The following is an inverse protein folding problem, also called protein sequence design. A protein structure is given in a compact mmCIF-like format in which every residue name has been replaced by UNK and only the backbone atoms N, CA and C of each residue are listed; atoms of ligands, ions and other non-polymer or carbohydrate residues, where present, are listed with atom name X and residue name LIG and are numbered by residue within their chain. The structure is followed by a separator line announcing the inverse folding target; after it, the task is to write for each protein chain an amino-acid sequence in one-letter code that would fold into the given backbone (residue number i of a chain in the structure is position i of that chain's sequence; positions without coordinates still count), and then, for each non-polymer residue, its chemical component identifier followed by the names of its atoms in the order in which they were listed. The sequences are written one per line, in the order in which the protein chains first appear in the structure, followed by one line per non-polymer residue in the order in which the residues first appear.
data_IF_064966989426
#
_entry.id   IF_064966989426
#
_cell.length_a   1.000
_cell.length_b   1.000
_cell.length_c   1.000
_cell.angle_alpha   90.00
_cell.angle_beta   90.00
_cell.angle_gamma   90.00
#
_symmetry.space_group_name_H-M   'P 1'
#
loop_
_entity.id
_entity.type
_entity.pdbx_description
1 polymer ?
#
# COMPACT_ATOMS: atom_id res chain seq x y z
N UNK A 1 -8.05 17.29 -14.31
CA UNK A 1 -9.11 17.98 -14.64
C UNK A 1 -9.34 19.59 -13.97
N UNK A 2 -9.47 19.65 -12.58
CA UNK A 2 -9.85 20.70 -11.94
C UNK A 2 -8.87 21.53 -12.84
N UNK A 3 -7.62 21.98 -13.30
CA UNK A 3 -7.08 23.16 -13.89
C UNK A 3 -7.43 24.04 -15.19
N UNK A 4 -8.65 23.35 -15.20
CA UNK A 4 -10.18 23.89 -16.83
C UNK A 4 -11.22 24.68 -15.66
N UNK A 5 -10.58 24.95 -14.40
CA UNK A 5 -11.92 25.79 -13.85
C UNK A 5 -11.42 27.40 -13.60
N UNK A 6 -12.29 28.45 -13.87
CA UNK A 6 -11.80 29.54 -13.98
C UNK A 6 -11.54 30.20 -15.42
N UNK A 7 -11.95 31.40 -15.60
CA UNK A 7 -11.83 31.64 -17.12
C UNK A 7 -10.44 33.01 -16.66
N UNK A 8 -9.17 32.92 -17.39
CA UNK A 8 -8.28 33.77 -17.16
C UNK A 8 -9.05 35.23 -17.34
N UNK A 9 -8.74 36.63 -16.60
CA UNK A 9 -9.20 37.72 -16.89
C UNK A 9 -10.58 38.27 -16.89
N UNK A 10 -11.52 36.89 -16.57
CA UNK A 10 -13.10 37.14 -16.72
C UNK A 10 -13.48 36.20 -15.22
N UNK A 11 -13.07 35.72 -14.30
CA UNK A 11 -13.39 35.32 -13.34
C UNK A 11 -12.13 35.19 -12.15
N UNK A 12 -12.12 35.95 -10.70
CA UNK A 12 -11.75 36.12 -9.70
C UNK A 12 -10.52 34.30 -9.35
N UNK A 13 -11.98 33.49 -9.52
CA UNK A 13 -11.78 31.91 -9.00
C UNK A 13 -12.23 30.85 -10.14
N UNK A 14 -11.51 29.54 -9.53
CA UNK A 14 -11.89 28.34 -10.28
C UNK A 14 -12.60 28.03 -9.14
N UNK A 15 -13.51 27.61 -8.87
CA UNK A 15 -14.91 26.51 -8.26
C UNK A 15 -14.73 25.10 -8.77
N UNK A 16 -13.90 24.33 -8.01
CA UNK A 16 -14.20 22.55 -8.07
C UNK A 16 -14.97 22.29 -7.49
N UNK A 17 -15.79 21.15 -7.54
CA UNK A 17 -16.78 20.68 -6.78
C UNK A 17 -16.83 19.36 -6.60
N UNK A 18 -15.73 18.33 -5.77
CA UNK A 18 -15.48 17.33 -6.31
C UNK A 18 -16.78 16.32 -5.13
N UNK A 19 -17.70 15.50 -5.89
CA UNK A 19 -18.47 14.24 -5.08
C UNK A 19 -17.55 13.26 -4.49
N UNK A 20 -17.92 12.90 -3.46
CA UNK A 20 -17.19 12.17 -2.66
C UNK A 20 -18.06 10.95 -2.22
N UNK A 21 -17.97 9.88 -2.17
CA UNK A 21 -18.76 8.80 -1.62
C UNK A 21 -17.92 8.25 -0.60
N UNK A 22 -18.92 7.31 0.24
CA UNK A 22 -18.55 7.20 1.84
C UNK A 22 -17.86 6.10 2.18
N UNK A 23 -16.85 5.67 0.97
CA UNK A 23 -15.83 4.39 0.78
C UNK A 23 -14.34 5.69 0.58
N UNK A 24 -14.10 6.60 0.32
CA UNK A 24 -13.02 7.16 0.68
C UNK A 24 -12.18 7.57 1.57
N UNK A 25 -11.54 6.87 1.73
CA UNK A 25 -10.36 6.61 3.09
C UNK A 25 -9.70 8.11 3.07
N UNK A 26 -9.58 9.58 4.23
CA UNK A 26 -9.05 10.34 4.22
C UNK A 26 -7.72 10.35 3.66
N UNK A 27 -6.74 9.88 3.38
CA UNK A 27 -5.37 9.86 2.79
C UNK A 27 -5.49 10.12 0.70
N UNK A 28 -6.72 9.01 0.60
CA UNK A 28 -7.08 8.94 -0.85
C UNK A 28 -7.46 10.41 -1.16
N UNK A 29 -8.20 11.13 -0.25
CA UNK A 29 -8.72 12.32 -0.25
C UNK A 29 -7.56 13.16 -0.41
N UNK A 30 -6.54 13.22 0.49
CA UNK A 30 -5.90 14.44 0.55
C UNK A 30 -4.64 13.69 -0.73
N UNK A 31 -4.34 12.73 -1.12
CA UNK A 31 -3.36 12.45 -2.62
C UNK A 31 -4.10 13.38 -3.77
N UNK A 32 -5.61 13.17 -3.53
CA UNK A 32 -6.77 13.61 -4.92
C UNK A 32 -6.61 15.13 -4.80
N UNK A 33 -6.45 16.08 -3.86
CA UNK A 33 -6.49 17.44 -3.98
C UNK A 33 -4.98 18.02 -3.56
N UNK A 34 -4.46 17.09 -2.89
CA UNK A 34 -3.25 18.18 -2.31
C UNK A 34 -1.29 17.50 -3.07
N UNK A 35 -1.77 16.09 -3.81
CA UNK A 35 -0.95 14.82 -3.96
C UNK A 35 -0.03 15.61 -5.14
N UNK A 36 1.20 15.14 -5.56
CA UNK A 36 2.34 15.80 -6.35
C UNK A 36 1.66 15.06 -7.40
N UNK A 37 1.83 15.59 -9.20
CA UNK A 37 0.76 15.09 -10.23
C UNK A 37 2.13 13.63 -10.75
N UNK A 38 1.27 12.90 -11.02
CA UNK A 38 1.89 10.93 -11.16
C UNK A 38 2.76 11.82 -12.40
N UNK A 39 4.15 10.35 -12.17
CA UNK A 39 4.97 10.59 -13.17
C UNK A 39 4.56 9.92 -14.44
N UNK A 40 5.41 10.72 -15.45
CA UNK A 40 5.51 9.93 -16.80
C UNK A 40 6.31 8.64 -16.62
N UNK A 41 5.47 7.49 -16.50
CA UNK A 41 5.67 5.96 -16.84
C UNK A 41 5.35 5.72 -17.78
N UNK A 42 6.59 4.55 -18.44
CA UNK A 42 6.49 4.22 -20.24
C UNK A 42 5.85 3.28 -19.98
N UNK A 43 4.44 3.27 -21.01
CA UNK A 43 4.01 2.20 -21.07
C UNK A 43 4.27 1.30 -22.24
N UNK A 44 6.01 1.06 -22.45
CA UNK A 44 5.85 0.48 -23.79
C UNK A 44 5.98 -0.84 -23.72
N UNK A 45 5.69 -1.67 -24.67
CA UNK A 45 5.22 -2.97 -24.50
C UNK A 45 5.41 -3.43 -26.31
N UNK A 46 5.92 -4.74 -26.00
CA UNK A 46 5.91 -5.38 -27.25
C UNK A 46 4.73 -5.82 -27.65
N UNK A 47 4.32 -5.67 -29.37
CA UNK A 47 2.94 -6.38 -29.66
C UNK A 47 3.43 -7.27 -31.01
N UNK A 48 2.87 -7.73 -31.34
CA UNK A 48 3.22 -9.10 -32.66
C UNK A 48 2.82 -7.63 -33.94
N UNK A 49 2.15 -7.48 -33.82
CA UNK A 49 2.45 -6.66 -35.69
C UNK A 49 3.62 -5.14 -35.15
N UNK A 50 4.13 -4.95 -34.45
CA UNK A 50 5.49 -4.22 -33.66
C UNK A 50 6.25 -5.16 -34.32
N UNK A 51 6.69 -6.39 -33.54
CA UNK A 51 7.63 -7.52 -33.94
C UNK A 51 7.79 -7.47 -35.64
N UNK A 52 6.54 -7.99 -35.77
CA UNK A 52 6.31 -8.37 -37.00
C UNK A 52 6.82 -7.19 -38.48
N UNK A 53 6.25 -5.83 -37.99
CA UNK A 53 7.22 -4.71 -39.00
C UNK A 53 8.67 -4.83 -38.32
N UNK A 54 8.65 -4.97 -37.76
CA UNK A 54 10.25 -4.12 -37.02
C UNK A 54 11.34 -5.71 -37.82
N UNK A 55 10.87 -6.76 -37.99
CA UNK A 55 11.75 -8.12 -38.54
C UNK A 55 11.57 -7.44 -40.15
N UNK A 56 10.62 -7.38 -40.96
CA UNK A 56 10.22 -6.77 -42.07
C UNK A 56 11.54 -5.59 -42.67
N UNK A 57 11.76 -5.01 -42.05
CA UNK A 57 12.66 -3.63 -42.73
C UNK A 57 14.03 -4.02 -42.47
N UNK A 58 14.72 -4.19 -43.13
CA UNK A 58 15.87 -4.54 -43.49
C UNK A 58 16.98 -3.10 -42.69
N UNK A 59 17.99 -3.79 -41.88
CA UNK A 59 18.60 -2.21 -41.23
C UNK A 59 18.21 -1.76 -39.76
N UNK A 60 16.72 -2.60 -39.59
CA UNK A 60 16.09 -2.18 -38.00
C UNK A 60 16.59 -3.35 -36.96
N UNK A 61 17.17 -3.11 -35.96
CA UNK A 61 17.47 -4.17 -34.88
C UNK A 61 15.91 -4.26 -33.58
N UNK A 62 15.14 -5.23 -33.61
CA UNK A 62 14.30 -5.00 -32.24
C UNK A 62 14.93 -4.86 -31.23
N UNK A 63 15.89 -5.16 -30.76
CA UNK A 63 16.73 -5.18 -29.67
C UNK A 63 17.58 -3.91 -29.20
N UNK A 64 17.54 -3.26 -30.47
CA UNK A 64 18.43 -1.53 -30.17
C UNK A 64 17.05 -0.78 -30.09
N UNK A 65 16.07 -1.51 -30.53
CA UNK A 65 14.75 -0.56 -30.63
C UNK A 65 14.52 -0.55 -28.96
N UNK A 66 14.70 -1.77 -28.41
CA UNK A 66 14.22 -2.61 -26.88
C UNK A 66 15.18 -1.34 -25.86
N UNK A 67 16.75 -1.26 -26.01
CA UNK A 67 17.40 -0.33 -25.33
C UNK A 67 17.11 0.94 -25.37
N UNK A 68 16.65 1.63 -26.50
CA UNK A 68 16.65 3.14 -27.00
C UNK A 68 15.00 3.15 -26.31
N UNK A 69 13.97 2.64 -25.29
CA UNK A 69 12.93 2.93 -25.56
C UNK A 69 13.19 3.62 -23.95
N UNK A 70 12.21 4.38 -23.90
CA UNK A 70 11.31 5.41 -22.47
C UNK A 70 11.38 4.41 -21.03
N UNK A 71 10.86 3.11 -21.96
CA UNK A 71 10.89 2.04 -20.60
C UNK A 71 12.51 1.83 -19.91
N UNK A 72 13.22 1.07 -20.58
CA UNK A 72 14.55 1.14 -20.55
C UNK A 72 15.39 1.68 -19.90
N UNK A 73 15.09 2.99 -20.51
CA UNK A 73 15.77 4.75 -19.86
C UNK A 73 15.44 4.83 -18.56
N UNK A 74 13.98 5.00 -18.23
CA UNK A 74 13.41 4.64 -16.85
C UNK A 74 14.14 3.79 -15.47
N UNK A 75 13.92 2.75 -16.33
CA UNK A 75 14.59 1.49 -15.50
C UNK A 75 16.35 1.74 -14.91
N UNK A 76 16.76 1.83 -15.87
CA UNK A 76 18.48 2.65 -16.06
C UNK A 76 18.64 3.68 -15.12
N UNK A 77 18.11 4.41 -15.15
CA UNK A 77 18.01 5.63 -14.35
C UNK A 77 17.45 5.49 -13.12
N UNK A 78 16.67 4.78 -12.26
CA UNK A 78 16.35 4.11 -11.43
C UNK A 78 17.53 2.76 -10.58
N UNK A 79 18.31 3.04 -11.31
CA UNK A 79 19.36 1.54 -10.91
C UNK A 79 20.33 1.96 -9.75
N UNK A 80 21.05 3.11 -10.03
CA UNK A 80 21.80 3.74 -9.34
C UNK A 80 21.54 4.23 -7.60
N UNK A 81 20.41 4.59 -7.70
CA UNK A 81 19.39 4.95 -6.59
C UNK A 81 18.91 3.29 -5.37
N UNK A 82 19.06 2.63 -6.31
CA UNK A 82 18.63 1.12 -5.88
C UNK A 82 19.45 0.61 -5.24
N UNK A 83 20.69 0.70 -6.37
CA UNK A 83 21.95 -0.24 -5.56
C UNK A 83 22.53 0.62 -4.30
N UNK A 84 22.53 1.91 -4.31
CA UNK A 84 22.55 2.97 -3.31
C UNK A 84 21.90 2.43 -2.19
N UNK A 85 20.82 2.35 -2.14
CA UNK A 85 19.74 2.01 -1.03
C UNK A 85 19.94 0.50 -0.72
N UNK A 86 20.26 -0.38 -0.99
CA UNK A 86 20.82 -1.92 -0.85
C UNK A 86 21.87 -2.05 -0.35
N UNK A 87 22.70 -0.75 -0.94
CA UNK A 87 24.11 -0.75 0.64
C UNK A 87 24.12 -0.16 1.43
N UNK A 88 23.11 1.18 1.84
CA UNK A 88 22.79 1.43 2.88
C UNK A 88 22.15 0.69 3.67
N UNK A 89 21.08 -0.79 3.31
CA UNK A 89 20.30 -0.96 4.02
C UNK A 89 21.36 -2.30 4.71
N UNK A 90 21.98 -2.60 3.69
CA UNK A 90 23.34 -4.13 4.07
C UNK A 90 24.26 -3.41 5.29
N UNK A 91 24.69 -1.83 4.87
CA UNK A 91 25.86 -1.70 6.15
C UNK A 91 24.29 -1.26 7.47
N UNK A 92 23.45 -0.73 7.54
CA UNK A 92 22.73 -0.86 8.39
C UNK A 92 22.49 -2.26 9.25
N UNK A 93 22.21 -2.85 8.69
CA UNK A 93 21.79 -4.37 9.03
C UNK A 93 23.55 -5.02 9.34
N UNK A 94 24.74 -4.69 8.76
CA UNK A 94 25.88 -5.64 10.07
C UNK A 94 26.26 -4.57 10.60
N UNK A 95 25.99 -3.75 10.98
CA UNK A 95 26.05 -1.99 12.47
C UNK A 95 25.08 -2.82 13.10
N UNK A 96 23.91 -3.57 12.99
CA UNK A 96 23.16 -4.33 13.84
C UNK A 96 23.63 -5.47 14.70
N UNK A 97 24.54 -5.63 15.73
CA UNK A 97 24.90 -6.76 16.64
C UNK A 97 23.73 -6.96 17.39
N UNK A 98 23.57 -8.35 17.45
CA UNK A 98 22.34 -8.65 18.50
C UNK A 98 22.74 -9.79 19.04
N UNK A 99 22.89 -9.66 19.98
CA UNK A 99 23.58 -10.88 20.99
C UNK A 99 22.65 -12.01 21.24
N UNK A 100 23.47 -13.25 20.77
CA UNK A 100 22.14 -14.87 21.13
C UNK A 100 21.06 -14.58 20.21
N UNK A 101 21.50 -14.00 18.55
CA UNK A 101 20.53 -14.06 17.60
C UNK A 101 19.94 -15.09 17.56
N UNK A 102 20.69 -16.15 17.68
CA UNK A 102 19.65 -17.65 17.23
C UNK A 102 18.55 -17.85 17.98
N UNK A 103 19.16 -18.13 19.58
CA UNK A 103 17.81 -18.28 20.91
C UNK A 103 16.62 -16.91 20.33
N UNK A 104 17.14 -15.44 20.45
CA UNK A 104 16.40 -14.66 20.30
C UNK A 104 15.21 -14.88 18.79
N UNK A 105 15.37 -15.04 17.51
CA UNK A 105 14.88 -15.24 16.62
C UNK A 105 13.51 -16.96 16.60
N UNK A 106 14.34 -17.74 17.28
CA UNK A 106 13.50 -19.05 18.18
C UNK A 106 12.21 -18.20 19.24
N UNK A 107 12.41 -17.40 20.07
CA UNK A 107 11.80 -16.99 20.61
C UNK A 107 10.67 -16.15 20.32
N UNK A 108 11.63 -15.07 19.18
CA UNK A 108 10.36 -14.75 18.01
C UNK A 108 9.43 -15.51 17.38
N UNK A 109 9.99 -16.03 16.80
CA UNK A 109 9.41 -17.27 15.73
C UNK A 109 8.15 -17.79 16.90
N UNK A 110 8.19 -18.25 18.09
CA UNK A 110 7.04 -18.35 18.95
C UNK A 110 6.51 -17.75 19.20
N UNK A 111 6.84 -16.34 19.77
CA UNK A 111 5.81 -15.08 19.76
C UNK A 111 4.78 -14.58 18.65
N UNK A 112 5.38 -15.46 17.59
CA UNK A 112 4.60 -14.79 16.55
C UNK A 112 3.30 -16.02 16.40
N UNK A 113 3.98 -17.15 16.30
CA UNK A 113 3.37 -18.38 16.06
C UNK A 113 1.89 -17.94 17.57
N UNK A 114 2.07 -18.06 18.30
CA UNK A 114 0.89 -17.31 19.13
C UNK A 114 0.41 -16.70 18.88
N UNK A 115 1.00 -15.76 18.18
CA UNK A 115 -0.28 -14.38 17.95
C UNK A 115 -0.91 -14.74 16.69
N UNK A 116 -0.45 -15.43 15.67
CA UNK A 116 -1.46 -16.35 14.63
C UNK A 116 -2.54 -16.96 15.68
N UNK A 117 -2.16 -17.57 16.37
CA UNK A 117 -3.13 -19.23 17.07
C UNK A 117 -3.85 -18.20 17.49
N UNK A 118 -3.86 -16.70 18.55
CA UNK A 118 -4.69 -16.32 19.32
C UNK A 118 -5.67 -15.65 18.11
N UNK A 119 -5.32 -14.97 17.26
CA UNK A 119 -6.51 -14.67 16.33
C UNK A 119 -7.33 -15.62 15.90
N UNK A 120 -6.93 -16.84 15.67
CA UNK A 120 -7.54 -18.06 14.88
C UNK A 120 -8.55 -18.49 15.87
N UNK A 121 -8.15 -18.60 17.41
CA UNK A 121 -8.66 -18.32 18.16
C UNK A 121 -10.19 -17.54 18.13
N UNK A 122 -9.90 -16.06 18.37
CA UNK A 122 -10.44 -15.27 18.54
C UNK A 122 -11.65 -15.25 17.39
N UNK A 123 -11.09 -15.53 16.08
CA UNK A 123 -12.00 -15.81 14.86
C UNK A 123 -13.14 -16.50 15.44
N UNK A 124 -13.10 -18.22 15.62
CA UNK A 124 -14.07 -19.22 16.35
C UNK A 124 -14.70 -18.58 17.09
N UNK A 125 -14.01 -17.74 18.37
CA UNK A 125 -15.19 -17.46 19.51
C UNK A 125 -16.19 -16.13 19.10
N UNK A 126 -15.76 -15.29 18.08
CA UNK A 126 -16.39 -14.43 17.48
C UNK A 126 -17.35 -14.64 16.66
N UNK A 127 -17.16 -16.09 15.92
CA UNK A 127 -18.36 -16.27 15.00
C UNK A 127 -19.92 -16.29 15.53
N UNK A 128 -20.80 -15.75 15.58
CA UNK A 128 -22.05 -15.81 16.03
C UNK A 128 -22.85 -16.67 16.72
N UNK A 129 -22.51 -18.45 15.86
CA UNK A 129 -23.03 -19.48 16.43
C UNK A 129 -22.72 -19.15 17.76
N UNK A 130 -21.22 -19.02 18.35
CA UNK A 130 -20.65 -19.22 19.53
C UNK A 130 -20.21 -18.37 20.32
N UNK A 131 -20.62 -16.86 19.93
CA UNK A 131 -21.08 -15.97 21.12
C UNK A 131 -22.27 -15.12 21.08
N UNK A 132 -23.16 -15.31 20.54
CA UNK A 132 -24.62 -14.72 20.56
C UNK A 132 -25.01 -15.36 22.07
N UNK A 133 -25.43 -16.90 22.26
CA UNK A 133 -25.31 -17.08 23.73
C UNK A 133 -24.83 -16.66 24.77
N UNK A 134 -23.80 -15.52 24.83
CA UNK A 134 -23.18 -15.39 25.78
C UNK A 134 -23.56 -13.77 25.78
N UNK A 135 -23.91 -13.46 24.82
CA UNK A 135 -24.72 -11.76 24.83
C UNK A 135 -25.66 -11.60 25.42
N UNK A 136 -25.35 -11.48 26.93
CA UNK A 136 -26.98 -11.47 27.52
C UNK A 136 -26.56 -9.67 28.00
N UNK A 137 -27.85 -8.94 28.33
CA UNK A 137 -27.96 -7.91 29.30
C UNK A 137 -26.81 -7.61 30.68
N UNK A 138 -26.00 -6.77 30.61
CA UNK A 138 -25.24 -6.78 31.86
C UNK A 138 -24.08 -7.35 31.83
N UNK A 139 -23.53 -8.38 30.65
CA UNK A 139 -22.28 -8.64 30.59
C UNK A 139 -21.13 -7.95 30.15
N UNK A 140 -20.19 -8.11 30.94
CA UNK A 140 -19.13 -7.27 30.61
C UNK A 140 -18.34 -7.74 29.27
N UNK A 141 -18.03 -7.12 28.27
CA UNK A 141 -17.39 -7.29 26.71
C UNK A 141 -15.87 -6.57 26.82
N UNK A 142 -15.14 -6.99 26.83
CA UNK A 142 -13.80 -6.68 26.38
C UNK A 142 -13.65 -6.37 24.89
N UNK A 143 -13.88 -4.81 24.20
CA UNK A 143 -13.87 -4.32 22.87
C UNK A 143 -12.21 -3.87 23.00
N UNK A 144 -11.44 -4.34 21.56
CA UNK A 144 -10.36 -3.38 21.45
C UNK A 144 -10.84 -3.47 20.10
N UNK A 145 -10.86 -1.96 19.80
CA UNK A 145 -11.05 -1.33 18.76
C UNK A 145 -9.39 -0.85 18.05
N UNK A 146 -9.42 -1.42 16.87
CA UNK A 146 -8.39 -1.93 16.31
C UNK A 146 -7.70 -0.54 15.48
N UNK A 147 -8.53 0.78 15.60
CA UNK A 147 -8.75 1.77 14.36
C UNK A 147 -7.33 3.06 15.45
N UNK A 148 -7.54 3.52 16.37
CA UNK A 148 -6.58 4.45 16.91
C UNK A 148 -6.69 4.09 18.36
N UNK A 149 -5.49 4.21 19.17
CA UNK A 149 -5.04 3.58 20.21
C UNK A 149 -5.33 2.18 20.79
N UNK A 150 -4.88 0.83 21.69
CA UNK A 150 -5.77 0.69 22.51
C UNK A 150 -6.53 0.92 23.54
N UNK A 151 -6.96 1.06 23.19
CA UNK A 151 -8.46 1.67 24.08
C UNK A 151 -9.24 0.34 24.61
N UNK A 152 -9.12 0.11 25.64
CA UNK A 152 -9.35 -1.37 26.68
C UNK A 152 -10.51 -0.72 26.73
N UNK A 153 -11.54 -0.86 26.33
CA UNK A 153 -13.70 -0.38 26.66
C UNK A 153 -13.66 -1.47 27.29
N UNK A 154 -14.10 -1.59 28.19
CA UNK A 154 -15.13 -2.42 28.97
C UNK A 154 -16.80 -1.89 28.73
N UNK A 155 -17.48 -2.60 27.89
CA UNK A 155 -18.81 -2.46 27.67
C UNK A 155 -19.77 -2.95 28.52
N UNK A 156 -20.81 -2.40 29.51
CA UNK A 156 -21.78 -3.51 29.46
C UNK A 156 -22.84 -3.15 28.62
N UNK A 157 -23.11 -5.04 28.20
CA UNK A 157 -24.50 -4.75 27.10
C UNK A 157 -25.22 -4.45 27.97
N UNK A 158 -25.71 -3.32 27.21
CA UNK A 158 -27.58 -3.38 27.37
C UNK A 158 -28.48 -3.00 27.11
N UNK A 159 -29.12 -4.48 26.69
CA UNK A 159 -30.84 -4.74 26.10
C UNK A 159 -31.44 -3.00 26.06
N UNK A 160 -31.82 -2.91 25.02
CA UNK A 160 -32.72 -1.94 25.13
C UNK A 160 -34.20 -2.58 24.52
#
# INVERSE_FOLDING_TARGET
MSGRAGRRGKDDRGLVILMVDQQMGQDVAKQIIKGAPDPLNSQFRLTYNMVLNLLRVEGINPEYMLESSFYQFQNYDALPQLYENVEKKKKELAACKIDKETEISGYYQMEKQIDVLKEAVKEIVTKPKHLVPFLQAGRLIHVCLFIFLNLHVFLIYTSA
#
